data_IF_973886176842
#
_entry.id   IF_973886176842
#
_cell.length_a   1.000
_cell.length_b   1.000
_cell.length_c   1.000
_cell.angle_alpha   90.00
_cell.angle_beta   90.00
_cell.angle_gamma   90.00
#
_symmetry.space_group_name_H-M   'P 1'
#
loop_
_entity.id
_entity.type
_entity.pdbx_description
1 polymer ?
#
# COMPACT_ATOMS: atom_id res chain seq x y z
N UNK A 1 -11.23 -59.48 44.19
CA UNK A 1 -12.48 -59.79 43.74
C UNK A 1 -13.27 -58.28 43.87
N UNK A 2 -13.53 -57.97 42.67
CA UNK A 2 -14.46 -56.18 42.26
C UNK A 2 -13.35 -55.11 42.21
N UNK A 3 -13.47 -54.61 41.01
CA UNK A 3 -14.27 -54.33 39.84
C UNK A 3 -13.62 -52.88 39.51
N UNK A 4 -13.31 -52.48 38.12
CA UNK A 4 -13.31 -52.47 36.50
C UNK A 4 -13.83 -51.53 36.49
N UNK A 5 -13.43 -50.73 36.12
CA UNK A 5 -14.34 -49.25 35.18
C UNK A 5 -13.95 -48.00 35.59
N UNK A 6 -13.53 -46.32 34.94
CA UNK A 6 -13.58 -46.54 34.00
C UNK A 6 -12.26 -45.32 33.47
N UNK A 7 -11.05 -45.47 32.29
CA UNK A 7 -10.62 -45.17 31.14
C UNK A 7 -11.38 -43.63 30.81
N UNK A 8 -11.42 -42.60 31.28
CA UNK A 8 -11.56 -41.36 30.33
C UNK A 8 -10.83 -41.03 29.13
N UNK A 9 -11.19 -41.69 28.66
CA UNK A 9 -10.23 -40.93 27.10
C UNK A 9 -10.82 -39.33 26.95
N UNK A 10 -10.13 -38.74 27.28
CA UNK A 10 -9.95 -37.03 26.55
C UNK A 10 -9.60 -36.96 24.93
N UNK A 11 -10.45 -37.05 24.27
CA UNK A 11 -10.15 -36.71 22.77
C UNK A 11 -9.83 -35.14 22.78
N UNK A 12 -8.59 -35.01 22.06
CA UNK A 12 -8.24 -33.60 22.14
C UNK A 12 -8.98 -33.31 20.80
N UNK A 13 -10.13 -32.10 21.52
CA UNK A 13 -10.49 -31.06 20.56
C UNK A 13 -9.67 -30.33 19.77
N UNK A 14 -9.33 -30.67 18.44
CA UNK A 14 -8.41 -30.05 17.37
C UNK A 14 -9.29 -28.88 17.02
N UNK A 15 -9.35 -27.64 17.64
CA UNK A 15 -9.64 -26.44 17.67
C UNK A 15 -8.44 -25.84 15.98
N UNK A 16 -9.14 -26.16 14.72
CA UNK A 16 -8.40 -25.61 13.94
C UNK A 16 -8.57 -24.15 13.68
N UNK A 17 -7.88 -23.79 14.68
CA UNK A 17 -7.66 -21.97 14.70
C UNK A 17 -7.28 -21.67 13.37
N UNK A 18 -8.28 -21.44 12.27
CA UNK A 18 -7.85 -20.97 10.77
C UNK A 18 -7.76 -19.27 11.19
N UNK A 19 -5.82 -19.12 11.30
CA UNK A 19 -5.73 -17.65 11.60
C UNK A 19 -5.84 -17.58 10.23
N UNK A 20 -6.66 -16.46 10.38
CA UNK A 20 -6.90 -15.45 9.45
C UNK A 20 -5.58 -14.37 9.89
N UNK A 21 -4.77 -14.64 9.04
CA UNK A 21 -3.52 -13.44 8.80
C UNK A 21 -4.05 -11.95 9.25
N UNK A 22 -4.06 -11.06 10.34
CA UNK A 22 -4.71 -10.18 9.52
C UNK A 22 -3.51 -9.37 9.40
N UNK A 23 -2.95 -9.47 7.53
CA UNK A 23 -2.34 -8.77 7.50
C UNK A 23 -2.39 -6.93 7.45
N UNK A 24 -0.94 -6.86 8.64
CA UNK A 24 -0.75 -5.54 9.07
C UNK A 24 -1.76 -4.66 7.96
N UNK A 25 -2.61 -4.20 8.25
CA UNK A 25 -3.32 -2.74 7.45
C UNK A 25 -2.73 -1.60 8.02
N UNK A 26 -2.29 -1.13 6.78
CA UNK A 26 -1.64 1.00 7.52
C UNK A 26 -2.33 1.10 7.94
N UNK A 27 -1.89 1.53 9.95
CA UNK A 27 -2.30 2.19 10.02
C UNK A 27 -3.01 3.99 10.05
N UNK A 28 -3.79 4.16 10.95
CA UNK A 28 -4.37 5.63 10.41
C UNK A 28 -3.79 6.66 10.26
N UNK A 29 -4.60 7.08 8.66
CA UNK A 29 -3.28 8.47 7.95
C UNK A 29 -3.60 9.61 9.41
N UNK A 30 -2.27 10.32 9.84
CA UNK A 30 -2.28 11.47 10.65
C UNK A 30 -1.80 12.37 9.90
N UNK A 31 -0.92 12.50 8.65
CA UNK A 31 0.20 13.26 8.42
C UNK A 31 -0.99 12.73 6.88
N UNK A 32 -0.90 14.14 5.90
CA UNK A 32 -1.14 14.65 3.98
C UNK A 32 0.33 15.59 3.95
N UNK A 33 0.88 14.79 2.59
CA UNK A 33 1.54 15.84 2.07
C UNK A 33 1.37 15.95 0.64
N UNK A 34 1.99 16.82 0.06
CA UNK A 34 0.98 17.21 -1.33
C UNK A 34 2.56 17.80 -2.31
N UNK A 35 2.75 16.50 -2.95
CA UNK A 35 4.32 16.54 -3.81
C UNK A 35 3.66 17.22 -5.35
N UNK A 36 4.21 17.72 -6.05
CA UNK A 36 4.23 18.40 -7.50
C UNK A 36 4.84 17.48 -8.51
N UNK A 37 4.74 16.76 -9.63
CA UNK A 37 5.79 16.17 -10.42
C UNK A 37 5.45 16.88 -11.87
N UNK A 38 6.53 16.70 -12.36
CA UNK A 38 6.63 16.84 -13.98
C UNK A 38 7.36 15.44 -13.93
N UNK A 39 6.62 15.07 -15.48
CA UNK A 39 6.98 13.93 -15.98
C UNK A 39 7.98 13.77 -17.26
N UNK A 40 8.02 12.89 -18.09
CA UNK A 40 8.07 12.38 -19.69
C UNK A 40 7.25 13.43 -20.42
N UNK A 41 7.17 13.59 -21.40
CA UNK A 41 6.17 14.57 -22.30
C UNK A 41 5.90 16.05 -21.55
N UNK A 42 6.65 16.24 -20.94
CA UNK A 42 6.15 17.72 -20.09
C UNK A 42 4.77 17.60 -19.16
N UNK A 43 4.13 16.29 -19.03
CA UNK A 43 3.25 16.10 -18.64
C UNK A 43 3.60 16.61 -16.87
N UNK A 44 2.14 16.77 -16.52
CA UNK A 44 2.35 17.54 -14.95
C UNK A 44 1.59 16.74 -13.48
N UNK A 45 1.25 16.37 -12.64
CA UNK A 45 0.51 15.07 -11.70
C UNK A 45 1.11 16.22 -10.16
N UNK A 46 -0.29 16.06 -9.43
CA UNK A 46 -0.16 16.73 -7.74
C UNK A 46 -0.34 15.30 -7.03
N UNK A 47 0.41 14.93 -6.66
CA UNK A 47 0.10 13.99 -5.37
C UNK A 47 0.32 14.05 -4.62
N UNK A 48 -1.45 13.77 -3.66
CA UNK A 48 -1.33 13.64 -2.32
C UNK A 48 -1.14 12.64 -1.63
N UNK A 49 0.01 12.44 -0.27
CA UNK A 49 0.65 10.96 0.06
C UNK A 49 -0.20 11.06 1.55
N UNK A 50 -0.65 10.49 2.36
CA UNK A 50 -1.45 10.11 3.73
C UNK A 50 -0.20 9.56 4.16
N UNK A 51 0.32 9.44 5.56
CA UNK A 51 1.25 8.79 6.29
C UNK A 51 0.40 8.40 7.50
N UNK A 52 1.02 7.50 8.24
CA UNK A 52 0.41 7.17 9.55
C UNK A 52 1.31 7.50 10.51
N UNK A 53 1.21 7.17 12.36
CA UNK A 53 2.15 7.75 13.03
C UNK A 53 3.72 7.39 13.22
N UNK A 54 3.89 6.52 12.52
CA UNK A 54 5.38 5.58 11.78
C UNK A 54 5.83 6.13 10.93
N UNK A 55 5.14 7.33 10.50
CA UNK A 55 5.55 8.28 9.27
C UNK A 55 5.55 6.96 7.61
N UNK A 56 5.12 5.64 8.13
CA UNK A 56 5.02 4.56 6.35
C UNK A 56 3.83 5.24 5.60
N UNK A 57 3.81 5.31 4.51
CA UNK A 57 2.26 5.46 3.65
C UNK A 57 1.34 4.87 3.52
N UNK A 58 0.45 5.32 3.43
CA UNK A 58 -0.74 4.50 3.64
C UNK A 58 -1.89 4.49 2.38
N UNK A 59 -1.63 5.99 1.75
CA UNK A 59 -1.66 6.00 -0.02
C UNK A 59 -1.19 7.13 -0.61
N UNK A 60 -1.66 7.25 -1.51
CA UNK A 60 -1.82 8.14 -3.09
C UNK A 60 -2.54 8.52 -3.66
N UNK A 61 -3.01 9.66 -3.90
CA UNK A 61 -3.96 10.10 -4.61
C UNK A 61 -3.88 11.36 -5.48
N UNK A 62 -4.12 11.37 -6.52
CA UNK A 62 -3.56 12.08 -7.97
C UNK A 62 -4.70 12.26 -8.60
N UNK A 63 -5.22 13.60 -9.11
CA UNK A 63 -6.56 13.90 -10.37
C UNK A 63 -5.60 13.29 -11.52
N UNK A 64 -6.30 12.78 -11.91
CA UNK A 64 -6.22 12.22 -13.28
C UNK A 64 -7.38 12.28 -14.63
N UNK A 65 -7.16 12.30 -15.74
CA UNK A 65 -8.76 12.54 -16.82
C UNK A 65 -9.99 12.73 -16.00
N UNK A 66 -9.62 14.96 -15.23
CA UNK A 66 -10.95 14.84 -14.27
C UNK A 66 -11.32 14.08 -13.25
N UNK A 67 -10.66 12.84 -12.55
CA UNK A 67 -11.58 12.61 -11.31
C UNK A 67 -9.53 12.07 -10.50
N UNK A 68 -10.47 12.46 -9.32
CA UNK A 68 -9.55 12.02 -8.28
C UNK A 68 -9.18 11.16 -8.05
N UNK A 69 -8.14 10.07 -8.14
CA UNK A 69 -8.23 8.63 -8.09
C UNK A 69 -7.49 8.46 -6.59
N UNK A 70 -7.79 7.38 -5.74
CA UNK A 70 -7.47 7.12 -4.50
C UNK A 70 -6.57 6.10 -4.61
N UNK A 71 -5.20 5.55 -4.37
CA UNK A 71 -4.78 4.50 -4.64
C UNK A 71 -3.84 4.09 -3.32
N UNK A 72 -4.75 3.36 -2.34
CA UNK A 72 -4.24 2.48 -1.14
C UNK A 72 -2.87 2.05 -1.73
N UNK A 73 -2.17 1.95 -0.11
CA UNK A 73 -0.97 1.39 -0.46
C UNK A 73 -1.36 -0.22 -0.61
N UNK A 74 -0.51 -1.19 -1.55
CA UNK A 74 -0.54 -2.55 -1.95
C UNK A 74 0.79 -2.44 -1.15
N UNK A 75 0.50 -3.76 0.06
CA UNK A 75 1.33 -4.46 0.77
C UNK A 75 1.64 -5.65 0.44
N UNK A 76 1.48 -6.41 -0.33
CA UNK A 76 1.42 -7.42 -1.15
C UNK A 76 2.38 -7.38 -2.09
N UNK A 77 2.60 -5.98 -2.78
CA UNK A 77 3.62 -5.36 -3.84
C UNK A 77 4.91 -4.34 -3.52
N UNK A 78 5.01 -4.13 -2.18
CA UNK A 78 5.72 -2.85 -1.85
C UNK A 78 6.66 -3.90 -0.96
N UNK A 79 7.81 -3.68 -0.66
CA UNK A 79 9.12 -3.91 0.38
C UNK A 79 9.88 -3.25 0.79
N UNK A 80 11.14 -3.49 0.93
CA UNK A 80 12.69 -2.43 1.78
C UNK A 80 12.98 -1.89 0.69
N UNK A 81 13.21 -1.77 -0.55
CA UNK A 81 12.99 -1.44 -2.03
C UNK A 81 12.49 -0.51 -3.04
N UNK A 82 11.02 -0.92 -3.08
CA UNK A 82 9.85 -0.25 -3.39
C UNK A 82 8.62 -0.23 -3.25
N UNK A 83 7.97 0.96 -3.30
CA UNK A 83 5.93 1.41 -2.74
C UNK A 83 5.21 1.22 -4.26
N UNK A 84 4.55 0.29 -3.73
CA UNK A 84 3.25 0.33 -4.67
C UNK A 84 1.90 0.81 -3.93
N UNK A 85 1.67 1.85 -4.71
CA UNK A 85 0.25 2.13 -4.38
C UNK A 85 -1.19 1.53 -5.62
N UNK A 86 -2.14 1.30 -5.03
CA UNK A 86 -2.97 0.57 -5.93
C UNK A 86 -2.91 -0.82 -6.32
N UNK A 87 -3.28 -1.50 -7.77
CA UNK A 87 -3.13 -2.50 -8.01
C UNK A 87 -3.51 -2.57 -9.75
N UNK A 88 -3.20 -3.55 -10.33
CA UNK A 88 -3.58 -3.65 -11.74
C UNK A 88 -5.02 -3.47 -12.64
N UNK A 89 -5.65 -4.12 -11.64
CA UNK A 89 -7.34 -3.60 -11.69
C UNK A 89 -7.79 -2.35 -11.44
N UNK A 90 -6.99 -1.54 -10.81
CA UNK A 90 -7.13 -0.05 -10.61
C UNK A 90 -5.86 1.08 -11.32
N UNK A 91 -6.01 2.08 -11.03
CA UNK A 91 -4.98 2.89 -11.56
C UNK A 91 -3.69 2.80 -10.49
N UNK A 92 -2.56 2.42 -10.66
CA UNK A 92 -0.99 2.01 -9.72
C UNK A 92 -0.26 3.30 -9.47
N UNK A 93 0.37 3.56 -8.42
CA UNK A 93 1.61 3.92 -8.68
C UNK A 93 3.02 3.90 -7.78
N UNK A 94 3.59 3.60 -9.00
CA UNK A 94 4.91 3.01 -8.59
C UNK A 94 6.25 3.74 -7.92
N UNK A 95 7.15 3.48 -7.12
CA UNK A 95 7.94 4.60 -6.59
C UNK A 95 9.52 3.64 -5.93
N UNK A 96 10.67 4.11 -5.59
CA UNK A 96 10.88 3.03 -4.69
C UNK A 96 10.72 3.66 -2.97
N UNK A 97 11.27 2.81 -1.98
CA UNK A 97 10.95 3.06 -1.00
C UNK A 97 11.10 4.28 -0.31
N UNK A 98 9.47 4.62 0.19
CA UNK A 98 8.90 5.33 0.59
C UNK A 98 8.82 5.78 1.60
N UNK A 99 8.84 6.48 2.62
CA UNK A 99 8.58 7.48 4.15
C UNK A 99 8.15 8.86 3.88
N UNK A 100 7.59 9.30 5.00
CA UNK A 100 7.66 10.81 5.00
C UNK A 100 8.71 11.73 4.91
N UNK A 101 10.03 10.82 5.24
CA UNK A 101 11.27 11.60 5.08
C UNK A 101 11.88 11.90 4.12
N UNK A 102 11.44 10.88 3.19
CA UNK A 102 12.15 10.99 1.87
C UNK A 102 11.10 10.86 0.35
N UNK A 103 9.81 10.66 0.79
CA UNK A 103 8.39 11.00 -0.57
C UNK A 103 8.90 12.12 -1.40
N UNK A 104 9.56 13.07 -0.91
CA UNK A 104 9.88 14.43 -2.23
C UNK A 104 11.32 14.62 -2.55
N UNK A 105 11.58 13.37 -2.74
CA UNK A 105 13.00 13.44 -3.69
C UNK A 105 12.49 11.76 -4.04
N UNK A 106 11.37 11.40 -3.72
CA UNK A 106 11.23 10.19 -5.05
C UNK A 106 10.63 10.45 -6.16
N UNK A 107 11.24 9.63 -7.50
CA UNK A 107 10.78 10.07 -8.62
C UNK A 107 9.42 8.79 -8.76
N UNK A 108 8.34 9.03 -9.36
CA UNK A 108 7.14 8.31 -9.61
C UNK A 108 6.77 7.92 -10.80
N UNK A 109 6.27 6.83 -11.35
CA UNK A 109 5.30 6.24 -12.21
C UNK A 109 3.91 5.82 -12.27
N UNK A 110 3.03 6.47 -12.85
CA UNK A 110 1.15 5.63 -12.56
C UNK A 110 0.80 5.09 -13.79
N UNK A 111 0.38 4.09 -13.31
CA UNK A 111 -0.23 2.82 -14.43
C UNK A 111 -1.75 3.10 -14.53
N UNK A 112 -1.88 2.67 -15.73
CA UNK A 112 -3.69 2.96 -15.90
C UNK A 112 -4.21 1.34 -15.28
N UNK A 113 -5.75 1.37 -15.64
CA UNK A 113 -5.85 -0.03 -15.24
C UNK A 113 -6.08 -0.95 -16.71
N UNK A 114 -5.87 -0.08 -17.81
CA UNK A 114 -5.07 -0.63 -18.91
C UNK A 114 -4.29 -1.13 -19.12
N UNK A 115 -3.22 -0.82 -17.89
CA UNK A 115 -1.67 -1.46 -18.11
C UNK A 115 -0.72 -0.52 -19.04
N UNK A 116 -1.71 0.89 -18.94
CA UNK A 116 -0.54 1.73 -19.54
C UNK A 116 -0.28 2.53 -18.87
N UNK A 117 1.33 3.45 -19.33
CA UNK A 117 2.33 4.19 -17.93
C UNK A 117 1.44 5.67 -18.77
N UNK A 118 0.59 5.87 -18.16
CA UNK A 118 -0.16 7.18 -18.32
C UNK A 118 1.02 8.43 -17.76
N UNK A 119 1.77 8.41 -16.85
CA UNK A 119 2.55 9.04 -16.61
C UNK A 119 4.08 8.87 -16.37
N UNK A 120 4.75 8.83 -17.04
CA UNK A 120 6.27 8.11 -17.10
C UNK A 120 7.69 9.02 -16.25
N UNK A 121 8.44 8.60 -15.42
CA UNK A 121 9.24 9.27 -15.22
C UNK A 121 9.45 10.40 -14.50
N UNK A 122 8.60 10.59 -13.48
CA UNK A 122 8.25 11.76 -13.10
C UNK A 122 9.05 12.33 -11.91
N UNK A 123 9.73 13.03 -11.74
CA UNK A 123 10.57 13.90 -10.95
C UNK A 123 9.65 14.68 -9.88
N UNK A 124 9.85 15.17 -8.58
CA UNK A 124 9.72 16.34 -7.95
C UNK A 124 10.15 17.51 -8.21
N UNK A 125 9.20 18.11 -8.61
CA UNK A 125 9.57 19.95 -8.89
C UNK A 125 10.39 20.06 -7.31
N UNK A 126 11.66 20.85 -7.47
CA UNK A 126 12.27 21.67 -6.67
C UNK A 126 11.20 22.66 -6.23
N UNK A 127 11.16 23.11 -4.98
CA UNK A 127 10.31 24.04 -4.09
C UNK A 127 10.90 25.68 -4.29
#
# INVERSE_FOLDING_TARGET
>A
MKNLWTTLLLLPAAALSGAAYAEEMPGPVVKKTVVQYVCQQGKKVKVTYGFNKQKLPVYASAHINGKTRRMPINLYRSDDVTTTFGDEKSFSLGAEHMTLNNHRRQSVMITSPSQEIVYKGCMPRKR
#
